data_IF_733688276573
#
_entry.id   IF_733688276573
#
_cell.length_a   1.000
_cell.length_b   1.000
_cell.length_c   1.000
_cell.angle_alpha   90.00
_cell.angle_beta   90.00
_cell.angle_gamma   90.00
#
_symmetry.space_group_name_H-M   'P 1'
#
loop_
_entity.id
_entity.type
_entity.pdbx_description
1 polymer ?
#
# COMPACT_ATOMS: atom_id res chain seq x y z
N UNK A 1 7.25 23.88 -5.60
CA UNK A 1 7.67 22.26 -5.64
C UNK A 1 9.28 21.77 -5.78
N UNK A 2 10.18 21.90 -4.63
CA UNK A 2 11.51 21.52 -4.48
C UNK A 2 11.74 20.26 -5.94
N UNK A 3 12.88 20.70 -6.48
CA UNK A 3 12.78 19.55 -7.48
C UNK A 3 14.35 18.90 -6.93
N UNK A 4 13.85 17.32 -6.93
CA UNK A 4 15.75 16.29 -6.36
C UNK A 4 16.95 16.97 -7.35
N UNK A 5 17.75 17.04 -5.97
CA UNK A 5 18.97 17.14 -6.46
C UNK A 5 19.42 15.85 -6.72
N UNK A 6 18.99 14.83 -6.65
CA UNK A 6 19.22 13.60 -6.87
C UNK A 6 18.60 13.00 -8.28
N UNK A 7 19.41 12.41 -9.32
CA UNK A 7 18.77 11.76 -10.09
C UNK A 7 17.12 10.53 -10.02
N UNK A 8 16.55 11.33 -10.81
CA UNK A 8 15.24 10.50 -10.98
C UNK A 8 15.08 9.02 -11.15
N UNK A 9 16.44 8.94 -11.98
CA UNK A 9 16.49 7.55 -11.94
C UNK A 9 17.02 6.50 -10.76
N UNK A 10 17.41 7.15 -10.31
CA UNK A 10 17.99 5.91 -8.21
C UNK A 10 16.21 5.66 -7.66
N UNK A 11 14.91 6.55 -7.91
CA UNK A 11 13.84 6.27 -7.59
C UNK A 11 13.01 5.87 -8.60
N UNK A 12 13.23 5.27 -9.75
CA UNK A 12 13.06 4.22 -10.28
C UNK A 12 13.61 3.29 -10.42
N UNK A 13 14.91 3.02 -10.29
CA UNK A 13 16.01 1.76 -9.64
C UNK A 13 15.18 1.50 -8.55
N UNK A 14 15.14 2.41 -7.17
CA UNK A 14 14.38 1.58 -6.35
C UNK A 14 13.13 1.00 -6.52
N UNK A 15 12.12 1.93 -6.97
CA UNK A 15 11.04 1.12 -7.53
C UNK A 15 11.25 -0.47 -8.11
N UNK A 16 12.10 -0.98 -9.25
CA UNK A 16 12.45 -1.83 -9.95
C UNK A 16 12.61 -3.07 -8.99
N UNK A 17 13.69 -2.67 -8.08
CA UNK A 17 14.38 -3.18 -6.88
C UNK A 17 13.17 -4.00 -6.28
N UNK A 18 12.28 -3.13 -5.53
CA UNK A 18 11.14 -3.42 -4.99
C UNK A 18 10.21 -4.50 -6.04
N UNK A 19 9.80 -4.20 -6.73
CA UNK A 19 9.45 -5.06 -8.09
C UNK A 19 9.91 -6.29 -8.02
N UNK A 20 11.06 -6.17 -8.51
CA UNK A 20 12.64 -7.66 -8.66
C UNK A 20 12.52 -8.57 -7.27
N UNK A 21 12.53 -8.02 -6.23
CA UNK A 21 12.08 -8.45 -4.99
C UNK A 21 10.74 -9.16 -4.51
N UNK A 22 10.23 -8.61 -4.98
CA UNK A 22 8.87 -8.91 -4.80
C UNK A 22 8.26 -10.59 -5.55
N UNK A 23 8.98 -10.08 -6.72
CA UNK A 23 8.73 -11.41 -7.57
C UNK A 23 9.69 -12.55 -6.77
N UNK A 24 10.93 -12.29 -6.45
CA UNK A 24 11.73 -13.41 -6.08
C UNK A 24 11.24 -14.53 -4.98
N UNK A 25 10.65 -13.24 -3.73
CA UNK A 25 9.67 -13.72 -2.72
C UNK A 25 8.48 -14.20 -3.31
N UNK A 26 7.64 -13.87 -4.38
CA UNK A 26 6.48 -14.71 -4.74
C UNK A 26 6.83 -16.13 -5.14
N UNK A 27 8.10 -16.21 -5.86
CA UNK A 27 8.74 -17.37 -6.21
C UNK A 27 9.48 -18.34 -5.30
N UNK A 28 9.41 -18.02 -4.07
CA UNK A 28 9.75 -19.05 -2.94
C UNK A 28 8.75 -19.29 -2.48
N UNK A 29 7.45 -18.49 -2.24
CA UNK A 29 6.26 -19.18 -1.92
C UNK A 29 5.54 -20.31 -2.48
N UNK A 30 5.80 -19.96 -4.36
CA UNK A 30 5.56 -21.77 -4.93
C UNK A 30 4.08 -21.57 -5.32
N UNK A 31 3.23 -20.62 -4.79
CA UNK A 31 2.03 -20.44 -5.57
C UNK A 31 1.11 -19.00 -5.26
N UNK A 32 0.40 -18.71 -6.35
CA UNK A 32 -0.06 -17.01 -6.44
C UNK A 32 -1.49 -17.01 -6.37
N UNK A 33 -1.65 -17.39 -4.33
CA UNK A 33 -2.62 -16.85 -3.93
C UNK A 33 -2.91 -15.55 -3.42
N UNK A 34 -3.99 -15.12 -3.20
CA UNK A 34 -4.02 -13.70 -2.76
C UNK A 34 -3.55 -13.17 -1.67
N UNK A 35 -3.94 -14.01 -0.49
CA UNK A 35 -2.75 -14.46 0.57
C UNK A 35 -1.50 -14.23 0.76
N UNK A 36 -0.90 -15.13 -0.16
CA UNK A 36 0.53 -15.19 -0.50
C UNK A 36 1.19 -14.02 -0.91
N UNK A 37 0.15 -12.77 -2.14
CA UNK A 37 0.38 -11.32 -2.57
C UNK A 37 0.30 -10.57 -1.31
N UNK A 38 -0.34 -10.17 -0.33
CA UNK A 38 -0.63 -9.75 0.75
C UNK A 38 0.80 -9.71 1.53
N UNK A 39 0.73 -11.20 1.71
CA UNK A 39 2.18 -11.48 2.92
C UNK A 39 3.22 -10.83 1.79
N UNK A 40 3.59 -11.39 0.59
CA UNK A 40 5.00 -10.88 0.39
C UNK A 40 4.96 -9.54 0.00
N UNK A 41 4.04 -8.68 0.57
CA UNK A 41 3.55 -7.10 -0.25
C UNK A 41 4.25 -6.88 1.30
N UNK A 42 3.97 -7.30 2.51
CA UNK A 42 4.20 -7.25 3.68
C UNK A 42 5.70 -7.45 3.77
N UNK A 43 6.44 -8.39 3.75
CA UNK A 43 7.55 -8.94 3.91
C UNK A 43 8.60 -7.80 3.02
N UNK A 44 8.53 -7.29 2.09
CA UNK A 44 9.29 -6.71 0.96
C UNK A 44 8.91 -5.24 1.22
N UNK A 45 7.92 -4.62 1.45
CA UNK A 45 7.67 -3.30 1.63
C UNK A 45 8.09 -2.47 3.11
N UNK A 46 7.33 -3.85 4.33
CA UNK A 46 7.21 -3.42 5.59
C UNK A 46 8.49 -4.19 6.54
N UNK A 47 9.10 -5.32 6.30
CA UNK A 47 9.82 -6.02 6.84
C UNK A 47 11.34 -5.77 6.45
N UNK A 48 11.38 -5.79 5.04
CA UNK A 48 12.49 -5.31 4.27
C UNK A 48 13.42 -4.06 4.48
N UNK A 49 12.04 -3.14 3.77
CA UNK A 49 12.68 -1.53 3.27
C UNK A 49 11.35 -0.99 3.99
N UNK A 50 10.44 -1.28 5.66
CA UNK A 50 10.50 -0.63 6.32
C UNK A 50 9.56 0.73 6.04
N UNK A 51 8.59 0.78 4.92
CA UNK A 51 7.73 1.66 4.67
C UNK A 51 7.03 1.69 5.28
N UNK A 52 6.02 2.52 6.37
CA UNK A 52 5.21 2.81 7.27
C UNK A 52 4.70 3.88 7.13
N UNK A 53 3.07 4.09 8.04
CA UNK A 53 2.70 5.18 8.44
C UNK A 53 3.20 6.50 8.50
N UNK A 54 2.94 8.05 8.64
CA UNK A 54 3.97 8.63 9.93
C UNK A 54 2.80 9.56 10.08
N UNK A 55 2.15 8.82 11.65
CA UNK A 55 1.24 9.18 12.52
C UNK A 55 1.75 10.49 13.53
N UNK A 56 2.94 10.77 13.62
CA UNK A 56 4.01 11.25 14.65
C UNK A 56 3.46 12.72 13.79
N UNK A 57 4.20 12.93 12.25
CA UNK A 57 3.96 13.96 11.82
C UNK A 57 3.11 13.96 10.60
N UNK A 58 1.87 13.55 10.75
CA UNK A 58 0.90 13.25 9.63
C UNK A 58 0.95 14.18 8.77
N UNK A 59 0.41 15.54 9.22
CA UNK A 59 -0.01 16.86 8.37
C UNK A 59 1.38 17.49 7.68
N UNK A 60 2.84 17.12 7.35
CA UNK A 60 3.76 17.15 7.08
C UNK A 60 3.83 17.04 5.51
N UNK A 61 3.89 18.12 4.49
CA UNK A 61 4.01 18.17 3.25
C UNK A 61 4.61 17.01 2.71
N UNK A 62 6.00 16.80 3.59
CA UNK A 62 6.94 15.64 2.89
C UNK A 62 6.13 14.53 2.60
N UNK A 63 4.99 14.05 3.75
CA UNK A 63 4.37 12.22 3.71
C UNK A 63 3.39 12.07 2.22
N UNK A 64 2.73 13.79 1.51
CA UNK A 64 2.44 14.09 0.28
C UNK A 64 3.59 13.64 -1.08
N UNK A 65 5.04 13.69 -0.44
CA UNK A 65 5.88 13.71 -1.90
C UNK A 65 6.62 12.41 -1.81
N UNK A 66 6.28 11.52 -3.04
CA UNK A 66 6.60 10.41 -3.21
C UNK A 66 8.13 9.75 -3.10
N UNK A 67 9.13 10.98 -3.45
CA UNK A 67 10.86 10.98 -3.26
C UNK A 67 11.15 11.01 -2.16
N UNK A 68 10.84 12.31 -1.38
CA UNK A 68 10.51 11.99 0.10
C UNK A 68 9.89 10.72 0.77
N UNK A 69 8.89 10.07 0.37
CA UNK A 69 8.24 9.35 0.99
C UNK A 69 9.07 8.25 1.24
N UNK A 70 9.54 8.13 -0.71
CA UNK A 70 11.08 6.86 -0.79
C UNK A 70 12.48 7.15 0.49
N UNK A 71 12.79 8.46 0.34
CA UNK A 71 14.00 8.54 0.96
C UNK A 71 13.63 8.16 2.49
N UNK A 72 12.62 8.22 2.95
CA UNK A 72 12.46 8.91 4.55
C UNK A 72 11.71 7.13 4.98
N UNK A 73 11.18 6.16 4.07
CA UNK A 73 9.84 5.09 4.16
C UNK A 73 9.19 5.48 4.88
N UNK A 74 8.44 6.79 4.66
CA UNK A 74 7.54 7.12 5.74
C UNK A 74 6.82 7.88 5.04
N UNK A 75 5.22 8.12 5.16
CA UNK A 75 4.16 8.90 4.31
C UNK A 75 2.91 8.57 4.53
N UNK A 76 2.06 9.20 3.44
CA UNK A 76 0.65 9.31 4.37
C UNK A 76 -0.23 8.63 3.36
N UNK A 77 -1.43 7.64 3.75
CA UNK A 77 -1.80 6.98 3.40
C UNK A 77 -2.01 7.00 1.84
N UNK A 78 -2.47 7.52 1.40
CA UNK A 78 -2.26 8.18 -0.40
C UNK A 78 -1.19 7.53 -1.20
N UNK A 79 -0.02 8.15 -0.66
CA UNK A 79 1.42 7.80 -1.38
C UNK A 79 2.25 6.94 -1.28
N UNK A 80 1.92 5.62 0.05
CA UNK A 80 1.90 4.56 0.78
C UNK A 80 1.19 4.03 -0.39
N UNK A 81 0.13 4.40 -0.71
CA UNK A 81 -0.81 3.65 -1.34
C UNK A 81 -0.38 3.31 -3.03
N UNK A 82 0.34 4.84 -3.70
CA UNK A 82 0.78 4.83 -4.53
C UNK A 82 2.13 3.87 -4.88
N UNK A 83 2.78 3.71 -4.14
CA UNK A 83 3.91 3.05 -3.59
C UNK A 83 3.70 1.46 -4.09
N UNK A 84 2.50 1.03 -2.95
CA UNK A 84 1.82 -0.51 -3.52
C UNK A 84 1.87 -1.06 -4.58
N UNK A 85 0.62 -0.06 -5.39
CA UNK A 85 -0.07 0.04 -6.68
C UNK A 85 1.13 0.08 -7.71
N UNK A 86 2.18 0.91 -7.27
CA UNK A 86 3.13 0.69 -8.53
C UNK A 86 3.88 -0.79 -8.56
N UNK A 87 4.08 -1.35 -7.44
CA UNK A 87 4.79 -2.30 -6.93
C UNK A 87 3.82 -3.41 -7.70
N UNK A 88 2.40 -3.55 -7.15
CA UNK A 88 1.65 -4.53 -8.03
C UNK A 88 1.07 -4.51 -9.78
N UNK A 89 1.58 -3.21 -9.92
CA UNK A 89 1.19 -3.55 -11.38
C UNK A 89 2.91 -3.65 -11.94
N UNK A 90 3.53 -3.50 -11.46
CA UNK A 90 5.06 -4.36 -12.21
C UNK A 90 5.00 -6.15 -12.20
N UNK A 91 4.19 -6.00 -11.07
CA UNK A 91 3.99 -7.55 -10.87
C UNK A 91 2.73 -8.28 -11.84
N UNK A 92 1.93 -6.94 -12.61
CA UNK A 92 1.42 -7.65 -13.47
C UNK A 92 -0.08 -7.70 -12.71
N UNK A 93 -0.35 -8.07 -11.61
CA UNK A 93 -1.70 -7.76 -10.62
C UNK A 93 -2.21 -6.97 -10.73
N UNK A 94 -3.66 -7.52 -10.78
CA UNK A 94 -5.25 -6.59 -11.02
C UNK A 94 -5.04 -6.47 -9.61
N UNK A 95 -5.23 -4.87 -9.55
CA UNK A 95 -5.29 -4.38 -7.86
C UNK A 95 -5.76 -2.65 -8.43
N UNK A 96 -6.39 -2.18 -7.44
CA UNK A 96 -6.75 -0.66 -7.31
C UNK A 96 -6.54 -0.15 -5.70
N UNK A 97 -6.64 1.18 -6.05
CA UNK A 97 -6.74 1.89 -4.44
C UNK A 97 -8.30 1.99 -4.27
N UNK A 98 -8.26 1.69 -3.22
CA UNK A 98 -10.09 2.72 -2.71
C UNK A 98 -10.30 4.13 -1.47
N UNK A 99 -10.99 4.82 -2.20
CA UNK A 99 -10.91 5.66 -1.31
C UNK A 99 -11.75 5.08 -0.10
N UNK A 100 -11.57 5.26 0.93
CA UNK A 100 -12.12 4.93 2.28
C UNK A 100 -12.22 5.91 3.18
N UNK A 101 -13.36 6.34 3.90
CA UNK A 101 -13.65 7.34 4.79
C UNK A 101 -12.06 7.30 5.85
N UNK A 102 -11.72 8.69 5.54
CA UNK A 102 -10.13 8.83 6.53
C UNK A 102 -8.91 7.94 6.06
N UNK A 103 -8.95 6.95 5.19
CA UNK A 103 -8.16 6.09 4.47
C UNK A 103 -7.70 6.22 3.13
N UNK A 104 -6.69 5.55 2.68
CA UNK A 104 -6.59 4.76 1.08
C UNK A 104 -6.45 3.26 1.79
N UNK A 105 -6.98 2.33 0.98
CA UNK A 105 -6.58 1.00 1.00
C UNK A 105 -6.32 0.68 -0.47
N UNK A 106 -5.58 -0.92 -0.31
CA UNK A 106 -5.72 -1.06 -1.91
C UNK A 106 -6.09 -2.85 -1.65
N UNK A 107 -6.95 -2.88 -3.30
CA UNK A 107 -7.20 -3.76 -3.40
C UNK A 107 -7.04 -4.85 -4.44
N UNK A 108 -6.70 -6.05 -3.92
CA UNK A 108 -5.90 -6.77 -4.83
C UNK A 108 -6.83 -8.23 -5.09
N UNK A 109 -6.74 -8.13 -6.58
CA UNK A 109 -7.72 -9.15 -7.48
C UNK A 109 -7.58 -10.06 -7.77
N UNK A 110 -8.41 -11.37 -7.66
CA UNK A 110 -7.57 -12.07 -8.48
C UNK A 110 -8.99 -13.56 -8.62
N UNK A 111 -8.84 -13.98 -10.11
CA UNK A 111 -10.25 -14.65 -10.11
C UNK A 111 -11.56 -13.99 -9.97
N UNK A 112 -12.34 -14.55 -8.52
CA UNK A 112 -13.56 -13.92 -8.46
C UNK A 112 -13.46 -13.47 -7.18
N UNK A 113 -12.34 -13.69 -5.97
CA UNK A 113 -11.91 -13.24 -5.13
C UNK A 113 -10.92 -11.93 -5.03
N UNK A 114 -10.86 -11.18 -3.55
CA UNK A 114 -10.55 -9.86 -3.55
C UNK A 114 -9.83 -10.12 -2.18
N UNK A 115 -8.55 -9.25 -2.04
CA UNK A 115 -7.99 -8.98 -0.19
C UNK A 115 -7.99 -7.43 -0.58
N UNK A 116 -8.16 -6.91 0.71
CA UNK A 116 -7.89 -5.82 1.46
C UNK A 116 -6.91 -5.22 2.26
N UNK A 117 -6.02 -4.49 1.71
CA UNK A 117 -4.41 -4.11 2.42
C UNK A 117 -5.31 -2.83 2.94
N UNK A 118 -3.87 -2.39 3.82
CA UNK A 118 -4.37 -1.23 4.53
C UNK A 118 -2.62 -0.29 4.67
N UNK A 119 -1.87 0.46 3.28
CA UNK A 119 -0.47 0.26 3.10
C UNK A 119 -0.38 1.56 4.50
N UNK A 120 -1.23 2.21 4.93
CA UNK A 120 -0.25 3.07 6.06
C UNK A 120 -0.04 2.47 7.49
N UNK A 121 -1.17 1.61 7.51
CA UNK A 121 -1.09 0.50 8.58
C UNK A 121 -0.54 -1.55 8.44
N UNK A 122 1.02 -0.94 7.93
CA UNK A 122 2.06 -2.14 7.16
C UNK A 122 1.10 -3.12 6.56
N UNK A 123 0.67 -2.65 5.63
CA UNK A 123 -0.53 -3.50 4.44
C UNK A 123 -1.14 -4.52 5.65
N UNK A 124 -1.33 -4.16 6.22
CA UNK A 124 -2.96 -5.06 7.23
C UNK A 124 -3.60 -5.33 6.44
N UNK A 125 -4.69 -6.64 6.27
CA UNK A 125 -5.74 -7.07 6.09
C UNK A 125 -6.87 -6.74 6.18
N UNK A 126 -7.94 -6.03 5.42
CA UNK A 126 -9.18 -5.40 5.96
C UNK A 126 -9.96 -6.35 5.80
N UNK A 127 -10.14 -7.15 6.62
CA UNK A 127 -11.98 -7.82 6.90
C UNK A 127 -12.87 -6.76 6.95
N UNK A 128 -14.07 -7.86 6.43
CA UNK A 128 -15.29 -6.77 6.77
C UNK A 128 -15.79 -6.36 8.42
N UNK A 129 -15.59 -6.95 9.08
CA UNK A 129 -15.46 -6.37 10.55
C UNK A 129 -14.70 -5.61 10.77
N UNK A 130 -13.17 -5.38 10.14
CA UNK A 130 -12.58 -3.86 10.36
C UNK A 130 -12.89 -2.41 9.63
N UNK A 131 -13.52 -2.60 8.15
CA UNK A 131 -14.27 -1.99 7.60
C UNK A 131 -15.25 -1.27 8.40
N UNK A 132 -15.92 -2.36 8.64
CA UNK A 132 -17.12 -1.93 8.96
C UNK A 132 -17.31 -1.04 10.45
N UNK A 133 -15.74 -1.09 10.99
CA UNK A 133 -15.54 -0.75 12.39
C UNK A 133 -14.99 0.30 12.04
N UNK A 134 -14.11 1.19 11.16
CA UNK A 134 -13.61 2.22 10.33
C UNK A 134 -15.01 2.52 10.00
N UNK A 135 -15.71 2.47 9.42
CA UNK A 135 -17.34 3.14 8.89
C UNK A 135 -17.93 3.79 9.96
N UNK A 136 -17.61 3.05 10.72
CA UNK A 136 -18.96 3.74 12.28
C UNK A 136 -17.83 4.37 12.75
N UNK A 137 -16.70 4.96 12.71
CA UNK A 137 -15.69 5.65 13.05
C UNK A 137 -15.73 6.88 12.80
N UNK A 138 -15.41 6.89 11.52
CA UNK A 138 -15.46 8.33 10.69
C UNK A 138 -17.21 8.77 10.09
N UNK A 139 -18.33 7.77 9.82
CA UNK A 139 -19.34 8.60 9.45
C UNK A 139 -20.68 8.26 10.77
N UNK A 140 -20.34 7.72 11.91
CA UNK A 140 -21.29 7.78 13.07
C UNK A 140 -21.67 6.30 12.61
N UNK A 141 -22.35 5.60 13.69
CA UNK A 141 -23.38 4.42 13.89
C UNK A 141 -24.49 4.04 12.86
N UNK A 142 -24.87 4.94 12.19
CA UNK A 142 -25.44 4.81 11.11
C UNK A 142 -25.18 4.47 9.39
N UNK A 143 -23.57 4.55 9.36
CA UNK A 143 -23.19 3.93 8.14
C UNK A 143 -23.06 2.75 7.91
N UNK A 144 -23.18 2.24 6.63
CA UNK A 144 -23.40 0.62 6.39
C UNK A 144 -22.36 0.81 5.03
N UNK A 145 -22.06 -0.76 4.62
CA UNK A 145 -21.32 -0.95 3.92
C UNK A 145 -22.05 -1.53 2.72
N UNK A 146 -22.32 -0.36 1.19
CA UNK A 146 -22.72 -0.68 0.36
C UNK A 146 -21.69 -1.29 -0.50
N UNK A 147 -21.85 -2.30 -1.29
CA UNK A 147 -20.90 -2.92 -2.31
C UNK A 147 -21.70 -2.49 -3.42
N UNK A 148 -20.60 -1.50 -4.26
CA UNK A 148 -21.10 -1.22 -5.60
C UNK A 148 -20.16 -2.49 -6.35
#
# INVERSE_FOLDING_TARGET
>A
MEIPKTSLENYRNHIQLLIDETRAAMARKGEDTLLARAEVLHEVLVENHHYRGDSLTYDDLQNANLIRVIDRRMGLPITLGVLYLVVCHGMGWDTEGLNFPGHFLVRLNKDQDRVIIDPFHDGQEMDVPRLRHMLKAAAGMAAELTPD
#
